data_IF_611134016167
#
_entry.id   IF_611134016167
#
_cell.length_a   1.000
_cell.length_b   1.000
_cell.length_c   1.000
_cell.angle_alpha   90.00
_cell.angle_beta   90.00
_cell.angle_gamma   90.00
#
_symmetry.space_group_name_H-M   'P 1'
#
loop_
_entity.id
_entity.type
_entity.pdbx_description
1 polymer ?
#
# COMPACT_ATOMS: atom_id res chain seq x y z
N UNK A 1 8.83 -5.11 -39.00
CA UNK A 1 8.85 -5.03 -37.74
C UNK A 1 7.01 -5.27 -37.14
N UNK A 2 6.91 -6.18 -35.85
CA UNK A 2 5.64 -6.51 -35.59
C UNK A 2 4.59 -5.26 -34.99
N UNK A 3 3.58 -4.82 -34.96
CA UNK A 3 3.45 -3.58 -33.95
C UNK A 3 2.61 -4.32 -32.82
N UNK A 4 3.44 -4.54 -32.13
CA UNK A 4 2.89 -4.52 -30.77
C UNK A 4 1.60 -3.82 -30.86
N UNK A 5 0.43 -4.83 -30.77
CA UNK A 5 -0.65 -3.62 -30.71
C UNK A 5 -1.31 -2.84 -29.52
N UNK A 6 -0.61 -3.47 -28.39
CA UNK A 6 -0.29 -3.05 -26.77
C UNK A 6 1.04 -2.69 -26.49
N UNK A 7 0.97 -1.20 -26.02
CA UNK A 7 2.43 -1.18 -25.44
C UNK A 7 3.10 -1.77 -24.32
N UNK A 8 4.11 -2.39 -24.34
CA UNK A 8 4.96 -2.92 -23.38
C UNK A 8 4.68 -2.17 -22.04
N UNK A 9 4.96 -1.39 -21.71
CA UNK A 9 4.66 -0.70 -20.24
C UNK A 9 3.18 -0.88 -19.73
N UNK A 10 2.32 -0.94 -20.42
CA UNK A 10 0.72 -1.35 -20.39
C UNK A 10 0.78 -2.46 -20.08
N UNK A 11 1.66 -3.41 -20.62
CA UNK A 11 1.86 -4.48 -19.97
C UNK A 11 1.92 -4.64 -18.62
N UNK A 12 3.52 -4.17 -18.36
CA UNK A 12 3.74 -4.04 -17.37
C UNK A 12 2.93 -3.47 -16.04
N UNK A 13 2.30 -2.41 -16.19
CA UNK A 13 1.46 -2.21 -15.19
C UNK A 13 0.13 -3.36 -14.91
N UNK A 14 -0.28 -4.11 -16.06
CA UNK A 14 -1.04 -4.86 -15.86
C UNK A 14 0.04 -6.10 -14.23
N UNK A 15 0.81 -6.66 -14.81
CA UNK A 15 1.50 -7.27 -13.87
C UNK A 15 2.05 -6.18 -12.51
N UNK A 16 2.19 -5.25 -12.47
CA UNK A 16 2.37 -4.67 -11.59
C UNK A 16 1.40 -4.86 -10.44
N UNK A 17 -0.03 -4.45 -11.34
CA UNK A 17 -1.34 -4.47 -10.46
C UNK A 17 -1.55 -5.95 -9.85
N UNK A 18 -1.20 -6.93 -10.94
CA UNK A 18 -1.47 -8.69 -10.37
C UNK A 18 -0.49 -8.62 -8.77
N UNK A 19 0.94 -7.95 -9.17
CA UNK A 19 1.71 -8.29 -8.10
C UNK A 19 0.74 -7.64 -6.96
N UNK A 20 0.17 -7.03 -6.58
CA UNK A 20 -0.01 -5.84 -5.46
C UNK A 20 -1.45 -6.48 -5.38
N UNK A 21 -2.18 -7.07 -5.98
CA UNK A 21 -3.61 -7.68 -6.22
C UNK A 21 -3.32 -9.47 -5.31
N UNK A 22 -2.50 -10.07 -5.57
CA UNK A 22 -1.79 -11.46 -4.81
C UNK A 22 -1.57 -10.86 -3.56
N UNK A 23 -0.47 -9.93 -3.62
CA UNK A 23 -0.13 -9.44 -2.14
C UNK A 23 -1.03 -9.22 -0.93
N UNK A 24 -1.98 -8.30 -1.13
CA UNK A 24 -3.68 -8.33 -0.38
C UNK A 24 -4.02 -9.73 -0.35
N UNK A 25 -4.34 -10.55 -1.21
CA UNK A 25 -4.88 -11.70 -1.62
C UNK A 25 -4.02 -12.34 -0.24
N UNK A 26 -2.71 -12.74 0.06
CA UNK A 26 -2.12 -13.75 0.80
C UNK A 26 -2.29 -12.48 2.10
N UNK A 27 -2.55 -11.15 2.43
CA UNK A 27 -2.89 -11.06 3.90
C UNK A 27 -4.45 -11.44 4.23
N UNK A 28 -4.95 -11.50 3.17
CA UNK A 28 -6.71 -12.47 3.67
C UNK A 28 -6.30 -13.38 4.03
N UNK A 29 -6.10 -14.39 3.64
CA UNK A 29 -5.96 -15.57 3.59
C UNK A 29 -5.98 -16.15 5.12
N UNK A 30 -5.18 -15.11 5.71
CA UNK A 30 -4.67 -15.66 7.57
C UNK A 30 -6.34 -14.82 8.03
N UNK A 31 -6.60 -14.21 7.84
CA UNK A 31 -7.76 -13.54 8.76
C UNK A 31 -9.06 -14.57 7.79
N UNK A 32 -9.29 -14.84 6.96
CA UNK A 32 -10.33 -15.80 6.89
C UNK A 32 -10.12 -17.38 7.29
N UNK A 33 -8.98 -17.57 7.71
CA UNK A 33 -8.46 -18.77 8.23
C UNK A 33 -8.30 -18.66 9.66
N UNK A 34 -8.97 -17.32 10.48
CA UNK A 34 -8.74 -17.27 12.09
C UNK A 34 -9.07 -18.46 12.64
N UNK A 35 -10.34 -19.07 12.83
CA UNK A 35 -11.60 -19.30 13.53
C UNK A 35 -10.73 -21.17 13.30
N UNK A 36 -10.65 -21.57 12.06
CA UNK A 36 -9.92 -22.86 11.77
C UNK A 36 -8.95 -23.00 13.10
N UNK A 37 -7.94 -21.84 12.61
CA UNK A 37 -6.37 -22.00 13.03
C UNK A 37 -6.64 -21.70 14.64
N UNK A 38 -7.24 -20.82 14.86
CA UNK A 38 -7.30 -20.73 16.35
C UNK A 38 -7.73 -21.97 17.13
N UNK A 39 -8.86 -22.44 16.27
CA UNK A 39 -9.61 -24.10 17.14
C UNK A 39 -8.49 -25.04 17.03
N UNK A 40 -7.52 -25.57 15.85
CA UNK A 40 -6.84 -26.24 15.48
C UNK A 40 -5.33 -26.27 16.71
N UNK A 41 -5.05 -24.92 16.98
CA UNK A 41 -3.93 -24.53 16.98
C UNK A 41 -3.56 -24.58 19.25
N UNK A 42 -5.43 -24.50 19.49
CA UNK A 42 -5.69 -24.18 20.70
C UNK A 42 -5.13 -23.00 21.22
N UNK A 43 -5.66 -21.77 20.15
CA UNK A 43 -4.89 -20.53 20.35
C UNK A 43 -5.39 -19.75 21.48
N UNK A 44 -5.44 -18.76 22.62
CA UNK A 44 -6.07 -17.49 22.65
C UNK A 44 -6.22 -16.87 21.93
N UNK A 45 -6.98 -15.62 21.98
CA UNK A 45 -7.24 -14.55 21.52
C UNK A 45 -6.32 -13.53 21.44
N UNK A 46 -5.21 -13.55 22.91
CA UNK A 46 -4.47 -13.16 23.00
C UNK A 46 -3.32 -13.17 22.06
N UNK A 47 -3.53 -13.90 22.04
CA UNK A 47 -1.70 -15.14 21.20
C UNK A 47 -2.31 -14.65 19.59
N UNK A 48 -3.64 -14.64 19.01
CA UNK A 48 -4.01 -14.51 17.78
C UNK A 48 -3.14 -13.17 17.48
N UNK A 49 -3.91 -12.67 18.71
CA UNK A 49 -3.27 -10.96 18.85
C UNK A 49 -1.63 -10.66 18.20
N UNK A 50 -0.83 -11.13 19.33
CA UNK A 50 0.24 -11.44 18.64
C UNK A 50 0.57 -11.53 17.31
N UNK A 51 0.25 -12.85 17.10
CA UNK A 51 0.59 -13.40 15.53
C UNK A 51 0.15 -12.28 14.78
N UNK A 52 -0.77 -11.72 14.85
CA UNK A 52 -1.25 -10.36 13.58
C UNK A 52 -0.19 -9.07 13.86
N UNK A 53 0.21 -8.87 15.21
CA UNK A 53 1.12 -7.69 15.10
C UNK A 53 2.21 -8.12 15.04
N UNK A 54 2.80 -9.48 15.14
CA UNK A 54 4.25 -10.07 14.79
C UNK A 54 4.20 -9.73 12.98
N UNK A 55 3.49 -9.72 12.13
CA UNK A 55 3.33 -9.75 10.93
C UNK A 55 3.33 -7.74 10.58
N UNK A 56 2.85 -6.70 11.30
CA UNK A 56 2.98 -5.33 11.42
C UNK A 56 4.21 -4.96 11.34
N UNK A 57 5.04 -5.52 12.65
CA UNK A 57 6.39 -5.26 12.97
C UNK A 57 7.17 -5.85 12.00
N UNK A 58 7.20 -6.57 11.72
CA UNK A 58 8.07 -7.32 10.61
C UNK A 58 7.50 -6.36 9.37
N UNK A 59 6.76 -6.19 8.85
CA UNK A 59 6.47 -5.33 7.86
C UNK A 59 7.03 -3.55 7.82
N UNK A 60 6.87 -3.29 8.57
CA UNK A 60 6.99 -1.87 9.50
C UNK A 60 8.80 -1.50 9.27
N UNK A 61 9.50 -2.54 10.17
CA UNK A 61 10.95 -2.61 9.92
C UNK A 61 11.72 -2.66 8.68
N UNK A 62 11.19 -3.83 7.77
CA UNK A 62 12.15 -4.15 6.74
C UNK A 62 12.10 -3.43 5.77
N UNK A 63 10.78 -2.64 5.43
CA UNK A 63 11.09 -1.36 4.66
C UNK A 63 11.91 -0.38 3.67
N UNK A 64 12.49 0.01 4.85
CA UNK A 64 13.29 1.11 4.08
C UNK A 64 14.63 0.03 4.35
N UNK A 65 15.09 -1.04 4.64
CA UNK A 65 16.19 -2.15 4.03
C UNK A 65 16.02 -2.81 2.94
N UNK A 66 14.85 -3.34 2.44
CA UNK A 66 14.55 -3.64 1.41
C UNK A 66 13.88 -2.60 0.15
N UNK A 67 14.26 -1.31 0.36
CA UNK A 67 13.78 -0.10 -0.29
C UNK A 67 15.34 -0.29 -1.32
N UNK A 68 16.33 -0.32 0.08
CA UNK A 68 18.00 0.13 -0.52
C UNK A 68 18.30 -1.29 -1.14
N UNK A 69 17.53 -2.69 -0.88
CA UNK A 69 18.01 -3.79 -1.90
C UNK A 69 17.28 -3.87 -2.91
N UNK A 70 16.24 -3.22 -3.12
CA UNK A 70 16.11 -2.79 -4.61
C UNK A 70 16.86 -1.86 -5.41
N UNK A 71 16.98 -0.87 -4.96
CA UNK A 71 17.92 -0.13 -5.77
C UNK A 71 18.99 -0.37 -6.14
N UNK A 72 19.80 -1.58 -5.06
CA UNK A 72 21.07 -1.61 -5.44
C UNK A 72 21.06 -3.21 -6.45
N UNK A 73 20.15 -3.84 -6.11
CA UNK A 73 19.62 -5.16 -6.88
C UNK A 73 18.73 -4.98 -8.40
N UNK A 74 18.24 -4.38 -8.26
CA UNK A 74 17.08 -3.71 -9.71
C UNK A 74 15.67 -4.30 -9.06
N UNK A 75 14.60 -3.76 -9.56
CA UNK A 75 13.44 -4.94 -9.29
C UNK A 75 13.03 -6.01 -9.66
N UNK A 76 13.85 -6.50 -10.80
CA UNK A 76 13.36 -7.77 -11.30
C UNK A 76 13.71 -9.22 -10.06
N UNK A 77 15.10 -8.73 -9.67
CA UNK A 77 15.67 -9.46 -8.68
C UNK A 77 14.78 -9.22 -7.49
N UNK A 78 14.65 -8.36 -7.27
CA UNK A 78 13.78 -8.26 -5.84
C UNK A 78 12.95 -8.76 -5.92
N UNK A 79 12.12 -8.31 -6.35
CA UNK A 79 10.29 -8.13 -6.49
C UNK A 79 10.10 -10.31 -6.48
N UNK A 80 10.76 -10.68 -7.82
CA UNK A 80 11.01 -11.94 -7.58
C UNK A 80 11.68 -12.77 -6.47
N UNK A 81 12.46 -12.22 -5.57
CA UNK A 81 13.09 -12.91 -4.34
C UNK A 81 11.98 -12.64 -3.51
N UNK A 82 11.35 -11.56 -3.10
CA UNK A 82 10.23 -11.09 -2.44
C UNK A 82 9.42 -12.22 -2.30
N UNK A 83 8.91 -12.22 -3.65
CA UNK A 83 7.49 -13.25 -4.23
C UNK A 83 7.74 -14.73 -3.74
N UNK A 84 8.97 -15.12 -3.93
CA UNK A 84 9.26 -16.18 -3.71
C UNK A 84 9.58 -16.71 -1.91
N UNK A 85 9.72 -15.67 -1.09
CA UNK A 85 10.41 -15.69 0.19
C UNK A 85 9.23 -15.40 0.68
N UNK A 86 8.18 -14.79 0.59
CA UNK A 86 6.99 -14.37 1.25
C UNK A 86 6.06 -15.82 1.15
N UNK A 87 6.17 -16.28 -0.37
CA UNK A 87 4.98 -17.45 -1.11
C UNK A 87 5.75 -19.05 -0.63
N UNK A 88 6.67 -18.72 0.46
CA UNK A 88 7.34 -19.88 0.42
C UNK A 88 6.92 -20.03 2.17
N UNK A 89 6.95 -18.38 2.94
CA UNK A 89 6.35 -18.47 4.93
C UNK A 89 4.94 -18.53 4.01
N UNK A 90 3.96 -18.36 3.38
CA UNK A 90 2.99 -18.23 3.11
C UNK A 90 2.31 -19.88 3.43
N UNK A 91 3.08 -20.73 2.49
CA UNK A 91 3.10 -22.69 2.25
C UNK A 91 3.57 -22.57 3.47
N UNK A 92 4.60 -22.40 4.02
CA UNK A 92 4.68 -22.70 5.54
C UNK A 92 4.22 -22.60 6.69
N UNK A 93 3.24 -21.49 6.52
CA UNK A 93 2.26 -20.93 7.51
C UNK A 93 1.38 -22.27 7.55
N UNK A 94 1.33 -23.08 6.95
CA UNK A 94 0.10 -24.24 6.31
C UNK A 94 0.47 -25.17 7.39
N UNK A 95 1.88 -25.30 7.35
CA UNK A 95 2.55 -26.68 8.56
C UNK A 95 2.59 -26.13 10.36
N UNK A 96 2.57 -25.02 10.28
CA UNK A 96 2.64 -24.66 11.71
C UNK A 96 1.90 -25.03 12.66
N UNK A 97 2.16 -25.59 14.28
CA UNK A 97 1.68 -26.41 14.90
C UNK A 97 1.58 -25.88 16.21
N UNK A 98 2.20 -24.43 16.61
CA UNK A 98 2.33 -23.96 17.59
C UNK A 98 1.55 -22.61 17.61
N UNK A 99 1.95 -21.80 18.93
CA UNK A 99 1.96 -20.31 18.72
C UNK A 99 3.31 -19.46 18.67
N UNK A 100 4.73 -20.38 19.20
CA UNK A 100 5.31 -19.50 18.56
C UNK A 100 6.05 -20.00 17.11
N UNK A 101 6.02 -20.79 16.47
CA UNK A 101 6.12 -20.85 15.09
C UNK A 101 5.06 -20.13 14.04
N UNK A 102 3.77 -19.98 14.36
CA UNK A 102 3.07 -19.48 13.70
C UNK A 102 3.59 -17.44 14.15
N UNK A 103 3.96 -17.17 15.45
CA UNK A 103 4.63 -15.95 15.38
C UNK A 103 5.80 -15.72 14.84
N UNK A 104 6.69 -16.63 14.35
CA UNK A 104 8.19 -16.31 13.86
C UNK A 104 7.74 -15.82 12.83
N UNK A 105 6.75 -17.10 11.66
CA UNK A 105 6.66 -17.30 10.57
C UNK A 105 6.12 -16.17 9.98
N UNK A 106 5.05 -15.68 11.02
CA UNK A 106 4.08 -14.02 10.39
C UNK A 106 5.34 -12.93 10.75
N UNK A 107 6.11 -12.88 11.30
CA UNK A 107 7.04 -12.12 11.69
C UNK A 107 7.74 -11.80 10.02
N UNK A 108 8.38 -12.90 9.96
CA UNK A 108 9.15 -13.16 8.55
C UNK A 108 8.19 -12.53 7.34
N UNK A 109 7.13 -13.38 7.37
CA UNK A 109 6.19 -12.96 6.53
C UNK A 109 6.23 -11.72 5.67
N UNK A 110 5.78 -11.27 7.34
CA UNK A 110 5.36 -9.05 6.65
C UNK A 110 6.96 -8.21 6.38
N UNK A 111 8.43 -9.17 6.70
CA UNK A 111 9.87 -9.03 6.62
C UNK A 111 9.73 -8.65 5.23
N UNK A 112 9.24 -9.96 4.67
CA UNK A 112 9.23 -10.75 3.53
C UNK A 112 8.44 -9.95 2.16
N UNK A 113 7.46 -9.28 2.77
CA UNK A 113 6.43 -8.43 2.16
C UNK A 113 7.02 -7.06 1.96
N UNK A 114 7.74 -6.49 3.14
CA UNK A 114 8.04 -4.92 3.24
C UNK A 114 8.73 -4.44 1.87
N UNK A 115 9.42 -5.22 0.94
CA UNK A 115 9.95 -4.54 -0.38
C UNK A 115 8.84 -4.99 -1.50
N UNK A 116 7.73 -4.89 -1.35
CA UNK A 116 7.10 -4.90 -2.39
C UNK A 116 6.98 -3.36 -3.30
N UNK A 117 6.25 -2.48 -2.59
CA UNK A 117 5.77 -1.05 -2.95
C UNK A 117 7.09 -0.34 -2.83
N UNK A 118 8.10 -0.68 -2.46
CA UNK A 118 10.05 0.01 -2.65
C UNK A 118 9.96 -0.34 -3.69
N UNK A 119 10.07 -1.16 -4.30
CA UNK A 119 10.16 -2.69 -5.19
C UNK A 119 9.48 -1.60 -6.46
N UNK A 120 8.16 -1.74 -6.42
CA UNK A 120 7.92 -1.06 -7.48
C UNK A 120 7.54 0.45 -7.40
N UNK A 121 8.46 1.11 -6.87
CA UNK A 121 8.43 2.67 -6.94
C UNK A 121 9.52 2.54 -8.20
N UNK A 122 10.62 1.46 -7.68
CA UNK A 122 11.63 1.09 -8.88
C UNK A 122 11.34 1.12 -10.22
N UNK A 123 10.26 0.12 -10.37
CA UNK A 123 9.68 0.16 -11.32
C UNK A 123 8.88 1.15 -12.29
N UNK A 124 8.53 2.00 -11.38
CA UNK A 124 8.00 3.17 -11.82
C UNK A 124 8.73 4.12 -12.48
N UNK A 125 10.05 4.58 -11.62
CA UNK A 125 11.11 5.01 -11.68
C UNK A 125 11.33 4.56 -13.32
N UNK A 126 12.17 3.89 -13.49
CA UNK A 126 12.85 2.97 -15.10
C UNK A 126 12.09 2.92 -16.09
N UNK A 127 10.77 2.59 -16.16
CA UNK A 127 10.10 2.20 -16.82
C UNK A 127 8.75 3.49 -17.33
N UNK A 128 8.51 4.50 -16.75
CA UNK A 128 7.36 4.95 -16.92
C UNK A 128 7.91 6.54 -16.57
N UNK A 129 7.17 7.58 -17.74
CA UNK A 129 7.21 9.06 -18.19
C UNK A 129 6.57 9.59 -16.89
N UNK A 130 7.54 10.76 -16.17
CA UNK A 130 7.29 11.50 -15.04
C UNK A 130 5.50 12.04 -15.08
N UNK A 131 5.20 12.06 -16.89
CA UNK A 131 3.71 12.37 -17.11
C UNK A 131 2.63 11.12 -16.70
N UNK A 132 3.13 9.94 -16.64
CA UNK A 132 2.51 8.60 -16.33
C UNK A 132 2.69 7.85 -15.20
N UNK A 133 3.37 8.63 -14.11
CA UNK A 133 3.41 8.01 -12.50
C UNK A 133 2.12 8.17 -11.58
N UNK A 134 1.65 9.16 -12.14
CA UNK A 134 0.12 9.10 -11.04
C UNK A 134 -1.06 8.20 -11.07
N UNK A 135 -1.30 7.60 -12.39
CA UNK A 135 -2.09 6.98 -12.98
C UNK A 135 -1.79 5.49 -12.82
N UNK A 136 -0.38 5.06 -12.84
CA UNK A 136 0.48 3.70 -12.72
C UNK A 136 0.17 3.41 -11.16
N UNK A 137 0.96 4.59 -10.38
CA UNK A 137 0.68 4.39 -9.01
C UNK A 137 -0.86 4.23 -8.09
N UNK A 138 -1.47 4.69 -9.11
CA UNK A 138 -3.25 4.63 -8.75
C UNK A 138 -3.59 3.18 -9.26
N UNK A 139 -3.70 2.69 -10.38
CA UNK A 139 -3.86 1.15 -10.75
C UNK A 139 -2.79 0.16 -9.48
N UNK A 140 -1.38 0.29 -9.23
CA UNK A 140 -1.13 -0.66 -8.12
C UNK A 140 -1.39 -0.49 -6.86
N UNK A 141 -2.31 0.77 -6.08
CA UNK A 141 -3.03 0.79 -5.17
C UNK A 141 -3.93 0.44 -5.39
N UNK A 142 -4.75 0.15 -5.93
CA UNK A 142 -6.15 -0.02 -6.38
C UNK A 142 -6.14 -1.99 -6.79
N UNK A 143 -5.21 -2.15 -7.37
CA UNK A 143 -4.66 -3.93 -7.29
C UNK A 143 -4.92 -4.53 -5.55
N UNK A 144 -4.36 -3.59 -4.89
CA UNK A 144 -4.27 -3.62 -3.15
C UNK A 144 -5.85 -3.78 -2.65
N UNK A 145 -7.12 -2.77 -3.50
CA UNK A 145 -7.71 -2.40 -2.93
C UNK A 145 -8.60 -3.66 -3.61
N UNK A 146 -8.94 -3.95 -4.36
CA UNK A 146 -9.61 -5.13 -5.06
C UNK A 146 -9.18 -6.38 -4.60
N UNK A 147 -8.04 -6.71 -4.24
CA UNK A 147 -7.14 -8.30 -4.21
C UNK A 147 -7.73 -8.15 -2.60
N UNK A 148 -7.70 -7.01 -1.93
CA UNK A 148 -8.70 -7.33 -0.37
C UNK A 148 -10.26 -7.83 -0.44
N UNK A 149 -10.54 -6.96 -1.31
CA UNK A 149 -12.43 -7.25 -1.69
C UNK A 149 -12.84 -8.71 -2.19
N UNK A 150 -11.60 -9.14 -2.76
CA UNK A 150 -12.18 -10.33 -3.69
C UNK A 150 -11.31 -11.69 -3.28
N UNK A 151 -10.32 -11.40 -2.59
CA UNK A 151 -10.15 -12.39 -1.44
C UNK A 151 -10.79 -13.33 -0.53
N UNK A 152 -11.44 -12.42 0.07
CA UNK A 152 -12.07 -12.89 1.19
C UNK A 152 -13.07 -14.23 1.30
N UNK A 153 -13.78 -13.84 0.01
CA UNK A 153 -15.12 -14.97 -0.64
C UNK A 153 -14.81 -16.17 -0.90
N UNK A 154 -13.54 -15.47 -1.42
CA UNK A 154 -12.67 -17.20 -2.19
C UNK A 154 -11.57 -17.97 -1.85
N UNK A 155 -10.86 -16.84 -0.23
CA UNK A 155 -10.24 -17.80 0.75
C UNK A 155 -11.40 -18.78 1.06
N UNK A 156 -12.34 -17.76 2.28
CA UNK A 156 -13.59 -18.37 2.55
C UNK A 156 -13.83 -20.48 1.71
N UNK A 157 -14.65 -19.90 0.53
CA UNK A 157 -14.66 -20.68 -0.14
C UNK A 157 -13.63 -22.02 -0.40
N UNK A 158 -12.08 -21.68 -0.69
CA UNK A 158 -11.43 -22.48 -0.48
C UNK A 158 -10.81 -23.27 0.65
N UNK A 159 -10.66 -22.83 1.91
CA UNK A 159 -11.12 -23.52 3.46
C UNK A 159 -11.73 -24.35 4.02
N UNK A 160 -13.15 -23.86 2.82
CA UNK A 160 -14.19 -25.19 3.48
C UNK A 160 -14.46 -25.88 2.41
N UNK A 161 -13.41 -25.79 1.03
CA UNK A 161 -13.11 -27.34 -0.01
C UNK A 161 -12.00 -28.21 0.67
N UNK A 162 -10.61 -27.42 1.37
CA UNK A 162 -9.61 -28.17 0.93
C UNK A 162 -9.23 -27.66 2.52
N UNK A 163 -9.49 -27.24 3.17
CA UNK A 163 -8.74 -27.06 4.69
C UNK A 163 -8.24 -25.86 4.68
N UNK A 164 -7.99 -25.06 6.12
CA UNK A 164 -7.00 -23.95 6.14
C UNK A 164 -5.90 -24.30 5.61
N UNK A 165 -5.15 -25.28 5.82
CA UNK A 165 -3.51 -25.56 5.87
C UNK A 165 -3.10 -25.96 4.34
N UNK A 166 -4.22 -26.47 3.47
CA UNK A 166 -3.81 -26.99 2.06
C UNK A 166 -3.93 -25.34 1.32
N UNK A 167 -4.91 -24.52 1.52
CA UNK A 167 -5.44 -23.22 1.44
C UNK A 167 -4.04 -22.21 1.31
N UNK A 168 -3.46 -22.32 2.50
CA UNK A 168 -2.23 -21.65 2.71
C UNK A 168 -0.78 -22.26 1.46
N UNK A 169 -0.61 -23.58 1.78
CA UNK A 169 -0.12 -24.44 0.77
C UNK A 169 -0.29 -23.94 -1.43
N UNK A 170 -1.58 -23.97 -1.53
CA UNK A 170 -2.26 -23.19 -2.63
C UNK A 170 -1.87 -22.15 -2.89
N UNK A 171 -2.08 -20.94 -2.20
CA UNK A 171 -1.79 -19.46 -1.91
C UNK A 171 -0.01 -19.10 -2.31
N UNK A 172 0.92 -20.23 -1.92
CA UNK A 172 2.36 -19.72 -1.87
C UNK A 172 2.68 -20.19 -3.33
N UNK A 173 2.07 -21.87 -3.53
CA UNK A 173 2.55 -22.09 -5.28
C UNK A 173 1.76 -20.87 -5.86
N UNK A 174 0.97 -20.33 -6.15
CA UNK A 174 0.46 -19.59 -6.77
C UNK A 174 1.81 -18.95 -7.32
N UNK A 175 2.11 -17.78 -5.80
CA UNK A 175 2.76 -16.77 -5.98
C UNK A 175 3.95 -17.22 -6.26
N UNK A 176 4.74 -18.58 -6.46
CA UNK A 176 5.98 -18.94 -6.54
C UNK A 176 5.43 -18.80 -8.55
N UNK A 177 4.93 -19.59 -8.43
CA UNK A 177 4.40 -19.35 -10.25
C UNK A 177 4.02 -18.02 -10.61
N UNK A 178 3.80 -16.85 -10.03
CA UNK A 178 3.69 -15.68 -10.34
C UNK A 178 5.16 -15.05 -10.54
N UNK A 179 5.69 -15.46 -9.22
CA UNK A 179 7.30 -14.77 -9.41
C UNK A 179 8.37 -15.59 -10.64
N UNK A 180 8.01 -16.69 -10.97
CA UNK A 180 8.19 -17.40 -12.13
C UNK A 180 8.04 -16.66 -13.53
N UNK A 181 7.14 -16.30 -13.65
CA UNK A 181 6.47 -15.64 -14.89
C UNK A 181 6.85 -14.00 -14.72
N UNK A 182 7.07 -13.47 -13.60
CA UNK A 182 7.41 -12.11 -13.59
C UNK A 182 9.19 -12.14 -13.79
N UNK A 183 10.39 -13.16 -13.39
CA UNK A 183 11.43 -12.80 -13.56
C UNK A 183 11.60 -13.15 -15.01
N UNK A 184 10.95 -14.45 -15.71
CA UNK A 184 11.21 -14.27 -17.39
C UNK A 184 10.43 -13.05 -18.56
N UNK A 185 9.15 -12.32 -17.60
CA UNK A 185 8.86 -11.56 -18.85
C UNK A 185 9.75 -9.94 -18.19
N UNK A 186 9.46 -9.49 -16.91
CA UNK A 186 10.50 -8.53 -16.31
C UNK A 186 12.03 -8.26 -16.49
N UNK A 187 12.15 -6.61 -17.23
CA UNK A 187 13.54 -6.69 -17.65
C UNK A 187 13.57 -4.76 -16.62
N UNK A 188 14.71 -4.85 -15.76
CA UNK A 188 14.58 -3.53 -15.28
C UNK A 188 15.20 -2.19 -15.88
N UNK A 189 15.13 -2.17 -17.00
CA UNK A 189 15.31 -1.03 -17.99
C UNK A 189 14.95 -1.30 -19.44
N UNK A 190 13.84 0.00 -19.81
CA UNK A 190 13.56 -0.77 -21.24
C UNK A 190 14.72 -0.99 -22.33
N UNK A 191 15.86 -0.37 -22.20
CA UNK A 191 17.03 -0.45 -22.95
C UNK A 191 17.45 -2.16 -23.34
N UNK A 192 16.86 -2.95 -22.07
CA UNK A 192 17.11 -4.31 -21.93
C UNK A 192 16.18 -5.06 -22.39
N UNK A 193 15.07 -4.73 -22.44
CA UNK A 193 13.77 -5.65 -23.00
C UNK A 193 13.66 -5.89 -24.57
N UNK A 194 13.84 -6.91 -25.10
CA UNK A 194 13.78 -7.21 -26.69
C UNK A 194 12.76 -7.35 -27.06
N UNK A 195 11.82 -7.01 -26.79
CA UNK A 195 10.32 -6.99 -27.29
C UNK A 195 9.95 -5.49 -27.60
N UNK A 196 10.39 -4.84 -26.87
CA UNK A 196 9.37 -3.58 -27.33
C UNK A 196 10.25 -2.29 -28.31
N UNK A 197 8.71 -1.78 -29.04
CA UNK A 197 9.40 -1.20 -30.09
C UNK A 197 10.47 0.23 -30.03
N UNK A 198 10.86 0.37 -31.33
CA UNK A 198 12.04 1.54 -30.61
C UNK A 198 11.09 3.01 -30.65
N UNK A 199 10.33 3.21 -31.27
CA UNK A 199 9.80 4.43 -31.13
C UNK A 199 8.87 4.40 -29.80
N UNK A 200 8.29 3.49 -28.69
CA UNK A 200 8.23 3.24 -27.07
C UNK A 200 9.12 3.51 -26.54
N UNK A 201 10.31 2.54 -26.97
CA UNK A 201 11.70 2.82 -25.60
C UNK A 201 12.28 4.47 -26.39
N UNK A 202 11.91 5.02 -27.34
CA UNK A 202 12.56 6.34 -27.43
C UNK A 202 11.68 7.07 -26.44
N UNK A 203 10.61 6.89 -26.68
CA UNK A 203 9.25 8.07 -26.43
C UNK A 203 10.08 7.79 -24.66
N UNK A 204 10.11 6.60 -23.86
CA UNK A 204 10.43 6.44 -22.15
C UNK A 204 11.71 7.06 -21.98
N UNK A 205 12.41 6.50 -22.99
CA UNK A 205 14.01 7.41 -22.34
C UNK A 205 14.16 8.79 -22.42
N UNK A 206 13.23 9.31 -23.51
CA UNK A 206 12.99 11.11 -23.49
C UNK A 206 12.44 11.83 -22.97
N UNK A 207 11.37 10.66 -21.92
CA UNK A 207 10.03 11.59 -21.22
C UNK A 207 10.51 10.50 -19.91
N UNK A 208 10.74 10.09 -19.29
CA UNK A 208 11.32 9.63 -17.98
C UNK A 208 12.23 10.64 -17.39
N UNK A 209 12.04 10.57 -16.12
CA UNK A 209 13.02 11.41 -15.05
C UNK A 209 14.48 11.07 -15.55
N UNK A 210 15.59 12.04 -16.02
CA UNK A 210 17.11 10.92 -16.25
C UNK A 210 17.59 10.18 -14.63
N UNK A 211 18.49 9.46 -14.82
CA UNK A 211 19.38 8.84 -13.80
C UNK A 211 20.46 10.07 -13.47
N UNK A 212 20.60 9.92 -12.23
CA UNK A 212 21.53 10.62 -11.90
C UNK A 212 23.03 10.49 -12.40
N UNK A 213 24.00 11.57 -12.85
CA UNK A 213 25.42 11.06 -13.20
C UNK A 213 26.23 10.64 -12.59
N UNK A 214 25.77 10.35 -10.96
CA UNK A 214 26.76 9.21 -9.77
C UNK A 214 25.74 8.54 -9.69
N UNK A 215 25.90 7.42 -9.65
CA UNK A 215 25.30 6.25 -8.76
C UNK A 215 25.93 6.25 -7.65
N UNK A 216 25.19 7.00 -6.86
CA UNK A 216 25.36 7.03 -5.16
C UNK A 216 24.19 6.60 -4.51
N UNK A 217 24.49 5.18 -3.54
CA UNK A 217 23.25 5.29 -2.91
C UNK A 217 23.58 6.22 -2.12
N UNK A 218 22.22 6.82 -1.78
CA UNK A 218 21.89 7.69 -0.63
C UNK A 218 21.89 7.16 0.72
N UNK A 219 22.59 7.70 1.36
CA UNK A 219 23.14 6.98 3.56
C UNK A 219 21.59 7.65 4.04
N UNK A 220 21.52 6.43 4.35
CA UNK A 220 20.22 7.00 5.60
C UNK A 220 20.23 8.22 6.07
N UNK A 221 21.43 8.53 6.86
CA UNK A 221 21.14 10.14 7.34
C UNK A 221 21.13 11.13 6.59
N UNK A 222 21.23 11.14 5.28
CA UNK A 222 20.65 11.94 4.31
C UNK A 222 19.24 12.25 4.04
N UNK A 223 18.52 11.07 4.15
CA UNK A 223 17.13 10.74 4.19
C UNK A 223 16.65 11.57 5.15
N UNK A 224 16.94 10.51 6.68
CA UNK A 224 16.78 11.17 7.57
C UNK A 224 16.88 13.04 7.98
N UNK A 225 17.85 13.23 7.70
CA UNK A 225 18.09 15.08 7.49
C UNK A 225 17.38 16.21 6.78
N UNK A 226 16.15 15.60 5.50
CA UNK A 226 15.59 16.44 4.79
C UNK A 226 14.28 16.48 5.43
N UNK A 227 14.19 17.72 5.71
CA UNK A 227 12.45 18.43 6.09
C UNK A 227 11.86 18.32 5.27
N UNK A 228 11.94 17.72 3.66
CA UNK A 228 11.23 17.39 2.69
C UNK A 228 10.97 15.64 3.46
N UNK A 229 11.90 14.70 3.49
CA UNK A 229 11.21 13.49 3.91
C UNK A 229 10.40 13.42 5.40
N UNK A 230 10.96 14.53 6.22
CA UNK A 230 9.72 14.56 7.47
C UNK A 230 8.71 15.07 7.21
N UNK A 231 8.07 15.69 6.43
CA UNK A 231 7.17 16.38 5.92
C UNK A 231 6.21 15.02 5.19
N UNK A 232 7.28 14.49 4.55
CA UNK A 232 6.07 13.36 3.53
C UNK A 232 6.20 12.06 4.61
N UNK A 233 6.68 11.83 5.57
CA UNK A 233 6.61 10.75 6.69
C UNK A 233 5.56 11.42 7.26
N UNK A 234 5.48 12.61 8.13
CA UNK A 234 4.15 13.07 8.82
C UNK A 234 2.78 12.77 7.90
N UNK A 235 3.01 13.71 6.78
CA UNK A 235 1.83 13.65 6.13
C UNK A 235 1.34 11.84 5.63
N UNK A 236 2.13 11.06 5.55
CA UNK A 236 1.92 9.70 5.24
C UNK A 236 1.20 8.98 6.62
N UNK A 237 1.91 9.72 7.88
CA UNK A 237 1.42 8.51 9.11
C UNK A 237 -0.25 9.23 9.35
N UNK A 238 -0.72 10.16 8.86
CA UNK A 238 -2.07 11.05 9.10
C UNK A 238 -2.94 10.45 7.69
N UNK A 239 -2.18 9.88 6.39
CA UNK A 239 -3.27 8.91 5.84
C UNK A 239 -3.40 7.67 6.43
N UNK A 240 -1.92 7.14 6.76
CA UNK A 240 -2.46 5.58 7.05
C UNK A 240 -3.36 5.92 8.42
N UNK A 241 -3.07 6.53 9.43
CA UNK A 241 -3.54 6.45 10.42
C UNK A 241 -5.35 6.72 10.42
N UNK A 242 -5.99 7.54 9.65
CA UNK A 242 -7.32 7.25 9.00
C UNK A 242 -7.68 5.85 8.28
N UNK A 243 -6.84 5.68 7.26
CA UNK A 243 -6.66 4.31 6.65
C UNK A 243 -7.78 2.71 7.12
N UNK A 244 -6.03 3.05 8.03
CA UNK A 244 -6.00 1.69 9.49
C UNK A 244 -7.53 1.44 10.00
N UNK A 245 -7.82 2.78 10.15
CA UNK A 245 -9.51 2.66 10.54
C UNK A 245 -10.50 1.79 10.41
N UNK A 246 -10.18 2.17 9.36
CA UNK A 246 -11.01 1.14 7.79
C UNK A 246 -10.71 0.01 7.92
N UNK A 247 -9.61 -0.23 8.30
CA UNK A 247 -9.69 -2.06 7.67
C UNK A 247 -9.62 -2.64 9.50
N UNK A 248 -9.56 -1.88 10.52
CA UNK A 248 -9.25 -2.59 12.02
C UNK A 248 -10.59 -2.05 12.71
N UNK A 249 -11.22 -1.14 12.64
CA UNK A 249 -12.44 -1.05 13.54
C UNK A 249 -13.57 -0.24 12.67
N UNK A 250 -13.75 -0.08 11.66
CA UNK A 250 -15.20 0.59 10.63
C UNK A 250 -15.91 -1.04 11.19
N UNK A 251 -15.90 -1.83 10.79
CA UNK A 251 -16.54 -3.31 10.95
C UNK A 251 -17.40 -3.34 12.33
N UNK A 252 -16.63 -3.61 13.57
CA UNK A 252 -16.90 -3.56 14.76
C UNK A 252 -17.55 -2.11 15.13
N UNK A 253 -17.31 -0.58 14.55
CA UNK A 253 -18.04 0.33 14.77
C UNK A 253 -18.99 0.75 14.55
N UNK A 254 -19.33 0.00 12.88
CA UNK A 254 -20.79 -0.26 12.51
C UNK A 254 -21.97 -0.80 13.22
N UNK A 255 -21.57 -2.23 13.64
CA UNK A 255 -22.13 -2.97 13.80
C UNK A 255 -22.22 -3.02 15.30
N UNK A 256 -21.84 -2.22 16.57
CA UNK A 256 -22.25 -1.96 18.04
C UNK A 256 -22.48 -0.80 17.83
N UNK A 257 -22.30 0.35 16.71
CA UNK A 257 -23.38 1.89 16.92
C UNK A 257 -24.43 1.72 16.88
N UNK A 258 -24.41 0.43 15.49
CA UNK A 258 -25.87 0.90 14.83
C UNK A 258 -26.76 -0.69 14.93
N UNK A 259 -26.53 -1.67 16.35
CA UNK A 259 -26.98 -3.11 16.34
C UNK A 259 -26.98 -4.18 15.09
N UNK A 260 -26.23 -3.64 13.93
CA UNK A 260 -26.54 -4.26 12.58
C UNK A 260 -25.86 -6.07 12.92
N UNK A 261 -26.61 -6.37 12.28
CA UNK A 261 -26.33 -8.15 11.84
C UNK A 261 -25.33 -8.32 11.00
N UNK A 262 -24.25 -9.45 11.39
CA UNK A 262 -22.90 -9.58 10.66
C UNK A 262 -22.82 -9.68 9.59
N UNK A 263 -23.46 -9.99 8.60
CA UNK A 263 -23.67 -10.09 7.13
C UNK A 263 -24.23 -8.60 6.57
N UNK A 264 -24.88 -7.58 7.23
CA UNK A 264 -25.45 -6.27 6.81
C UNK A 264 -23.86 -5.34 7.29
N UNK A 265 -23.20 -5.54 8.24
CA UNK A 265 -21.74 -4.57 8.73
C UNK A 265 -21.14 -5.17 7.59
N UNK A 266 -20.84 -6.11 7.50
CA UNK A 266 -19.52 -6.38 6.26
C UNK A 266 -20.09 -6.39 5.00
N UNK A 267 -21.29 -5.97 4.47
CA UNK A 267 -21.93 -5.32 3.37
C UNK A 267 -21.06 -3.71 3.22
N UNK A 268 -21.66 -3.19 4.18
CA UNK A 268 -21.60 -1.69 4.62
C UNK A 268 -20.30 -1.17 4.75
N UNK A 269 -18.83 -2.36 5.65
CA UNK A 269 -17.92 -2.12 5.18
C UNK A 269 -16.90 -2.13 4.09
N UNK A 270 -17.61 -2.72 3.33
CA UNK A 270 -16.62 -2.70 2.32
C UNK A 270 -17.31 -1.56 1.27
N UNK A 271 -18.15 -0.62 1.09
CA UNK A 271 -18.34 0.56 0.46
C UNK A 271 -17.19 1.53 0.31
N UNK A 272 -16.49 1.60 1.73
CA UNK A 272 -15.91 2.46 1.83
C UNK A 272 -14.04 2.28 1.67
N UNK A 273 -14.01 0.84 0.94
CA UNK A 273 -12.86 0.71 0.56
C UNK A 273 -13.20 0.20 -1.02
N UNK A 274 -13.77 0.27 -1.74
CA UNK A 274 -14.49 0.26 -3.12
C UNK A 274 -13.93 1.80 -3.49
N UNK A 275 -14.87 2.65 -2.56
CA UNK A 275 -14.36 4.26 -2.91
C UNK A 275 -13.02 4.42 -2.52
N UNK A 276 -12.76 4.14 -1.93
CA UNK A 276 -10.68 4.38 -1.75
C UNK A 276 -9.82 3.80 -3.04
N UNK A 277 -10.55 2.49 -3.82
CA UNK A 277 -10.11 2.48 -5.16
C UNK A 277 -10.60 3.07 -5.93
N UNK A 278 -11.92 3.85 -6.24
CA UNK A 278 -11.85 5.18 -6.99
C UNK A 278 -10.88 6.08 -6.77
N UNK A 279 -10.91 6.61 -5.02
CA UNK A 279 -10.19 7.12 -5.18
C UNK A 279 -8.55 7.56 -5.39
N UNK A 280 -7.85 6.08 -5.73
CA UNK A 280 -6.93 6.12 -6.23
C UNK A 280 -6.90 6.53 -7.53
N UNK A 281 -7.56 5.85 -8.59
CA UNK A 281 -7.65 5.87 -10.17
C UNK A 281 -7.83 7.58 -10.41
N UNK A 282 -9.15 8.14 -9.67
CA UNK A 282 -8.96 9.43 -9.81
C UNK A 282 -7.77 10.23 -9.46
N UNK A 283 -7.46 10.04 -8.39
CA UNK A 283 -5.98 10.60 -7.83
C UNK A 283 -4.80 10.82 -8.85
N UNK A 284 -4.83 9.50 -9.89
CA UNK A 284 -3.56 8.94 -10.38
C UNK A 284 -3.95 9.77 -11.77
N UNK A 285 -5.10 9.55 -12.13
CA UNK A 285 -5.43 10.54 -13.19
C UNK A 285 -5.16 12.06 -12.94
N UNK A 286 -5.56 12.41 -11.82
CA UNK A 286 -5.20 14.14 -11.77
C UNK A 286 -4.46 14.72 -11.79
N UNK A 287 -3.30 13.77 -10.84
CA UNK A 287 -1.76 13.73 -10.80
C UNK A 287 -1.22 13.93 -12.09
N UNK A 288 -1.41 13.09 -13.40
CA UNK A 288 -1.04 13.48 -14.43
C UNK A 288 -1.50 14.25 -15.28
N UNK A 289 -2.46 14.53 -15.36
CA UNK A 289 -3.46 15.64 -15.72
C UNK A 289 -2.39 16.95 -15.70
N UNK A 290 -2.53 17.31 -14.38
CA UNK A 290 -1.60 17.79 -14.00
C UNK A 290 -0.37 18.39 -14.28
N UNK A 291 0.36 17.15 -14.57
CA UNK A 291 1.60 17.48 -14.77
C UNK A 291 2.08 18.42 -15.68
N UNK A 292 2.91 18.85 -15.97
CA UNK A 292 3.27 19.83 -16.64
C UNK A 292 4.64 20.39 -16.40
N UNK A 293 6.14 20.09 -17.39
CA UNK A 293 7.52 20.84 -17.45
C UNK A 293 7.43 21.75 -16.79
N UNK A 294 8.20 21.87 -15.22
CA UNK A 294 8.89 23.01 -14.62
C UNK A 294 7.02 23.42 -13.83
N UNK A 295 6.41 22.51 -13.65
CA UNK A 295 5.27 22.82 -12.47
C UNK A 295 4.83 21.29 -12.02
N UNK A 296 5.82 20.53 -11.62
CA UNK A 296 5.73 19.23 -11.24
C UNK A 296 5.17 19.04 -9.78
N UNK A 297 4.93 20.63 -8.88
CA UNK A 297 5.14 20.37 -7.52
C UNK A 297 3.34 20.74 -7.57
N UNK A 298 2.26 21.53 -8.65
CA UNK A 298 1.44 21.47 -8.74
C UNK A 298 0.31 19.96 -8.84
N UNK A 299 1.18 18.87 -9.64
CA UNK A 299 0.55 17.97 -9.49
C UNK A 299 0.58 17.18 -8.64
N UNK A 300 1.57 16.96 -7.85
CA UNK A 300 1.48 16.48 -6.51
C UNK A 300 1.05 17.18 -5.78
N UNK A 301 0.79 18.43 -5.43
CA UNK A 301 0.38 18.87 -4.12
C UNK A 301 -1.38 19.30 -4.37
N UNK A 302 -1.78 19.30 -5.26
CA UNK A 302 -3.43 19.80 -5.72
C UNK A 302 -4.10 18.45 -5.10
N UNK A 303 -3.73 17.32 -6.12
CA UNK A 303 -4.67 16.29 -5.55
C UNK A 303 -4.53 15.72 -3.79
N UNK A 304 -2.92 15.80 -3.35
CA UNK A 304 -3.06 15.51 -2.10
C UNK A 304 -3.73 16.22 -1.14
N UNK A 305 -3.53 17.70 -1.25
CA UNK A 305 -4.56 18.82 -0.28
C UNK A 305 -5.81 18.28 -0.59
N UNK A 306 -6.43 17.66 -1.85
CA UNK A 306 -7.79 17.58 -2.15
C UNK A 306 -8.45 16.50 -1.47
N UNK A 307 -7.58 15.10 -1.30
CA UNK A 307 -7.49 13.98 -0.71
C UNK A 307 -7.55 14.47 0.26
N UNK A 308 -6.73 15.35 1.47
CA UNK A 308 -6.92 15.32 2.74
C UNK A 308 -8.13 16.03 2.98
N UNK A 309 -8.82 17.42 2.47
CA UNK A 309 -9.94 17.74 2.48
C UNK A 309 -11.12 17.00 2.51
N UNK A 310 -10.98 16.22 1.42
CA UNK A 310 -11.98 15.29 2.01
C UNK A 310 -12.01 14.01 2.80
N UNK A 311 -10.62 13.37 3.44
CA UNK A 311 -10.77 13.08 4.47
C UNK A 311 -10.73 13.15 5.58
N UNK A 312 -10.88 14.78 6.19
CA UNK A 312 -10.85 15.92 7.16
C UNK A 312 -12.78 16.03 6.72
N UNK A 313 -12.84 16.15 6.10
CA UNK A 313 -14.57 16.19 5.75
C UNK A 313 -15.45 15.59 6.19
N UNK A 314 -15.09 14.26 5.61
CA UNK A 314 -15.47 12.45 5.78
C UNK A 314 -15.49 12.60 6.95
N UNK A 315 -14.85 12.49 7.99
CA UNK A 315 -14.20 12.18 9.66
C UNK A 315 -15.52 13.18 10.49
N UNK A 316 -14.78 14.84 9.63
CA UNK A 316 -16.06 15.66 10.83
C UNK A 316 -17.39 15.23 10.41
N UNK A 317 -17.86 14.70 9.53
CA UNK A 317 -19.44 14.82 9.32
C UNK A 317 -19.78 13.24 9.83
N UNK A 318 -18.95 11.86 9.81
CA UNK A 318 -19.36 11.02 11.03
C UNK A 318 -19.42 11.69 12.64
N UNK A 319 -19.32 12.78 12.39
CA UNK A 319 -20.06 13.34 14.00
C UNK A 319 -21.68 13.37 13.67
N UNK A 320 -21.77 13.64 12.94
CA UNK A 320 -23.58 14.15 12.26
C UNK A 320 -23.80 12.94 12.20
N UNK A 321 -23.38 11.14 11.82
CA UNK A 321 -23.52 10.34 11.59
C UNK A 321 -24.85 9.75 12.41
N UNK A 322 -26.43 9.76 12.15
CA UNK A 322 -27.48 8.99 13.09
C UNK A 322 -28.01 7.58 12.30
N UNK A 323 -27.39 7.41 10.86
CA UNK A 323 -27.89 6.41 10.66
C UNK A 323 -26.51 5.48 10.23
N UNK A 324 -26.62 4.22 9.53
CA UNK A 324 -25.43 3.18 9.41
C UNK A 324 -25.49 3.71 7.76
N UNK A 325 -26.17 4.38 6.92
CA UNK A 325 -26.39 4.74 5.99
C UNK A 325 -25.63 5.81 5.66
N UNK A 326 -25.97 6.61 6.28
CA UNK A 326 -25.37 7.88 6.35
C UNK A 326 -23.56 7.83 6.84
N UNK A 327 -23.22 6.88 7.79
CA UNK A 327 -22.09 6.75 8.50
C UNK A 327 -21.21 6.00 7.56
N UNK A 328 -21.39 5.35 6.28
CA UNK A 328 -20.95 4.52 5.23
C UNK A 328 -20.76 5.52 4.16
N UNK A 329 -21.94 6.79 4.09
CA UNK A 329 -21.11 7.59 3.00
C UNK A 329 -20.11 8.72 3.42
N UNK A 330 -20.70 8.96 4.57
CA UNK A 330 -19.42 9.97 5.19
C UNK A 330 -17.97 9.08 5.42
N UNK A 331 -18.11 7.84 5.76
CA UNK A 331 -16.50 7.20 5.53
C UNK A 331 -15.97 6.58 4.57
N UNK A 332 -17.23 6.47 3.17
CA UNK A 332 -16.52 6.43 1.49
C UNK A 332 -15.80 7.77 1.49
N UNK A 333 -16.49 9.07 1.84
CA UNK A 333 -15.67 10.26 1.65
C UNK A 333 -14.55 10.48 1.97
N UNK A 334 -14.40 9.69 3.09
CA UNK A 334 -13.39 9.97 3.85
C UNK A 334 -11.99 9.13 3.60
N UNK A 335 -12.55 7.90 3.42
CA UNK A 335 -11.79 6.65 2.63
C UNK A 335 -10.96 6.96 0.88
N UNK A 336 -12.23 7.45 0.17
CA UNK A 336 -11.96 8.11 -0.99
C UNK A 336 -10.72 8.92 -0.84
N UNK A 337 -10.91 10.34 -0.37
CA UNK A 337 -9.91 11.58 0.00
C UNK A 337 -8.50 10.89 0.60
N UNK A 338 -8.87 10.22 1.74
CA UNK A 338 -7.64 9.31 2.18
C UNK A 338 -6.50 8.49 1.01
N UNK A 339 -7.25 7.67 0.50
CA UNK A 339 -6.66 6.66 -0.95
C UNK A 339 -6.20 7.89 -1.89
N UNK A 340 -7.11 8.85 -2.11
CA UNK A 340 -6.59 10.16 -2.97
C UNK A 340 -5.02 10.52 -2.87
N UNK A 341 -4.67 10.54 -1.62
CA UNK A 341 -3.00 10.95 -1.17
C UNK A 341 -1.91 10.36 -1.35
N UNK A 342 -2.60 8.46 -1.82
CA UNK A 342 -1.24 7.81 -2.06
C UNK A 342 -0.50 7.89 -3.54
N UNK A 343 -1.01 8.36 -4.26
CA UNK A 343 -0.36 8.87 -6.17
C UNK A 343 0.18 9.21 -5.81
N UNK A 344 0.23 10.89 -5.35
CA UNK A 344 0.68 11.81 -5.28
C UNK A 344 2.07 11.58 -4.28
N UNK A 345 1.81 11.27 -3.20
CA UNK A 345 2.72 10.74 -2.39
C UNK A 345 3.94 9.51 -2.79
N UNK A 346 3.78 8.90 -3.31
CA UNK A 346 4.46 8.08 -3.54
C UNK A 346 5.05 8.43 -5.32
N UNK A 347 4.26 9.06 -5.79
CA UNK A 347 4.91 9.75 -7.04
C UNK A 347 6.07 10.59 -6.45
N UNK A 348 5.72 11.53 -5.52
CA UNK A 348 6.30 12.69 -4.89
C UNK A 348 7.86 11.19 -4.25
N UNK A 349 7.97 10.73 -3.75
CA UNK A 349 9.10 10.20 -3.53
C UNK A 349 10.14 9.55 -4.87
N UNK A 350 9.47 9.34 -5.55
CA UNK A 350 10.11 8.86 -6.40
C UNK A 350 10.57 10.02 -7.16
N UNK A 351 9.94 11.16 -7.05
CA UNK A 351 10.59 12.34 -8.25
C UNK A 351 12.17 13.12 -7.05
N UNK A 352 11.54 12.83 -6.00
CA UNK A 352 12.57 13.26 -4.76
C UNK A 352 14.14 12.40 -4.91
N UNK A 353 13.62 10.87 -5.09
CA UNK A 353 14.86 9.83 -4.48
C UNK A 353 15.42 9.16 -6.70
N UNK A 354 15.18 9.58 -6.84
CA UNK A 354 15.08 9.35 -8.23
C UNK A 354 15.69 8.00 -8.13
N UNK A 355 16.61 7.42 -8.52
CA UNK A 355 17.84 5.82 -8.41
C UNK A 355 17.64 4.99 -6.95
N UNK A 356 17.16 6.15 -6.07
CA UNK A 356 17.38 6.30 -4.61
C UNK A 356 15.74 5.85 -4.27
N UNK A 357 14.92 5.52 -5.46
CA UNK A 357 13.14 5.65 -5.46
C UNK A 357 12.69 5.10 -4.07
N UNK A 358 13.31 3.82 -4.02
CA UNK A 358 12.76 2.16 -3.43
C UNK A 358 13.18 2.74 -1.70
N UNK A 359 14.71 3.45 -1.40
CA UNK A 359 14.86 3.57 -0.17
C UNK A 359 14.04 5.22 0.35
N UNK A 360 13.43 6.20 -0.49
CA UNK A 360 12.91 7.08 -0.48
C UNK A 360 11.54 6.39 0.11
N UNK A 361 10.67 6.14 -0.50
CA UNK A 361 9.49 5.34 -0.64
C UNK A 361 9.57 4.45 0.49
N UNK A 362 10.63 3.72 0.80
CA UNK A 362 10.56 2.70 1.83
C UNK A 362 10.38 2.89 3.40
N UNK A 363 11.16 4.27 3.49
CA UNK A 363 11.05 5.17 4.69
C UNK A 363 9.73 5.98 5.03
N UNK A 364 9.44 6.54 3.94
CA UNK A 364 7.68 6.96 4.08
C UNK A 364 6.85 6.10 4.44
N UNK A 365 6.76 5.11 3.66
CA UNK A 365 5.90 3.77 4.17
C UNK A 365 6.02 3.30 5.10
N UNK A 366 7.44 2.88 5.85
CA UNK A 366 7.64 2.66 7.57
C UNK A 366 7.37 3.64 8.29
N UNK A 367 7.46 4.97 8.12
CA UNK A 367 6.71 5.42 8.71
C UNK A 367 5.22 5.82 9.03
N UNK A 368 4.51 5.34 7.75
CA UNK A 368 2.85 5.26 7.72
C UNK A 368 2.74 4.42 8.58
N UNK A 369 3.16 3.13 8.33
CA UNK A 369 2.78 1.76 8.86
C UNK A 369 3.28 2.00 10.65
N UNK A 370 4.15 3.11 11.48
CA UNK A 370 4.57 3.29 12.48
C UNK A 370 2.82 4.07 12.85
N UNK A 371 1.94 4.89 12.15
CA UNK A 371 0.94 5.51 11.85
C UNK A 371 -0.29 4.03 12.50
N UNK A 372 -0.03 3.75 11.61
CA UNK A 372 -1.21 2.43 11.59
C UNK A 372 -1.02 1.97 12.48
N UNK A 373 -0.11 1.48 13.35
CA UNK A 373 0.39 0.42 14.53
C UNK A 373 -0.53 1.67 15.61
N UNK A 374 0.10 2.94 15.85
CA UNK A 374 -0.94 4.16 16.42
C UNK A 374 -2.30 3.90 16.32
N UNK A 375 -2.74 4.12 15.06
CA UNK A 375 -4.25 3.78 14.90
C UNK A 375 -5.39 2.41 15.96
N UNK A 376 -4.67 1.58 15.70
CA UNK A 376 -5.13 0.01 16.17
C UNK A 376 -5.01 -0.14 17.65
N UNK A 377 -4.35 0.75 18.06
CA UNK A 377 -3.84 1.18 19.64
C UNK A 377 -5.13 2.62 19.84
N UNK A 378 -4.92 3.82 19.50
CA UNK A 378 -5.82 4.53 19.77
C UNK A 378 -6.97 4.83 19.55
N UNK A 379 -7.91 3.81 18.98
CA UNK A 379 -9.25 4.29 18.71
C UNK A 379 -10.23 3.50 20.36
N UNK A 380 -9.19 2.06 20.62
CA UNK A 380 -10.00 1.60 21.64
C UNK A 380 -9.60 2.25 23.05
N UNK A 381 -8.37 3.04 23.16
CA UNK A 381 -8.05 3.69 24.44
C UNK A 381 -8.59 4.63 24.44
N UNK A 382 -8.70 5.50 23.41
CA UNK A 382 -9.10 6.79 23.53
C UNK A 382 -11.23 6.84 23.86
N UNK A 383 -11.51 5.92 23.05
CA UNK A 383 -13.12 5.41 23.36
C UNK A 383 -12.99 4.54 24.73
N UNK A 384 -11.70 4.00 25.82
CA UNK A 384 -12.46 3.91 26.96
C UNK A 384 -11.88 4.56 28.19
N UNK A 385 -11.15 6.15 27.52
CA UNK A 385 -11.30 7.15 28.43
C UNK A 385 -11.90 8.12 28.59
N UNK A 386 -12.57 8.24 27.22
CA UNK A 386 -13.53 9.46 27.26
C UNK A 386 -15.32 9.18 26.95
N UNK A 387 -14.96 7.43 26.55
CA UNK A 387 -16.73 7.13 26.27
C UNK A 387 -17.45 7.42 25.10
N UNK A 388 -16.64 7.96 24.55
CA UNK A 388 -16.93 9.06 23.00
C UNK A 388 -16.53 8.25 22.05
N UNK A 389 -16.31 8.10 20.80
CA UNK A 389 -16.09 7.58 19.43
C UNK A 389 -15.59 9.45 19.02
N UNK A 390 -16.14 10.36 18.96
CA UNK A 390 -16.00 11.70 18.21
C UNK A 390 -14.54 12.03 18.58
N UNK A 391 -13.82 11.66 19.64
CA UNK A 391 -12.80 12.35 19.84
C UNK A 391 -11.82 11.79 18.74
N UNK A 392 -12.19 10.48 18.56
CA UNK A 392 -11.17 9.68 17.09
C UNK A 392 -10.95 10.46 15.92
N UNK A 393 -12.43 10.99 15.54
CA UNK A 393 -12.59 11.47 14.29
C UNK A 393 -12.12 13.14 14.35
N UNK A 394 -12.36 13.49 15.76
CA UNK A 394 -11.15 14.86 15.38
C UNK A 394 -9.87 14.54 15.55
N UNK A 395 -9.15 13.86 16.11
CA UNK A 395 -7.79 13.35 15.77
C UNK A 395 -7.39 13.06 14.38
N UNK A 396 -8.56 12.19 14.01
CA UNK A 396 -8.28 12.23 12.33
C UNK A 396 -8.21 13.18 11.57
N UNK A 397 -9.50 14.02 11.55
CA UNK A 397 -9.22 15.53 11.23
C UNK A 397 -8.43 16.05 11.39
N UNK A 398 -8.08 16.58 12.46
CA UNK A 398 -6.96 17.17 12.83
C UNK A 398 -5.41 16.53 11.91
N UNK A 399 -5.42 15.39 12.23
CA UNK A 399 -3.99 14.78 11.76
C UNK A 399 -3.86 15.42 9.66
N UNK A 400 -5.11 15.24 9.37
CA UNK A 400 -5.38 15.61 7.65
C UNK A 400 -5.35 16.98 7.41
N UNK A 401 -5.33 17.76 7.87
CA UNK A 401 -5.89 19.13 8.34
C UNK A 401 -3.58 19.39 8.36
N UNK A 402 -3.31 18.89 9.91
CA UNK A 402 -2.03 19.10 9.77
C UNK A 402 -0.65 18.56 8.41
N UNK A 403 -1.50 17.39 7.40
CA UNK A 403 -1.02 16.96 6.36
C UNK A 403 -1.41 18.00 4.91
N UNK A 404 -2.55 18.60 4.86
CA UNK A 404 -2.57 19.81 4.11
C UNK A 404 -1.31 20.90 4.76
N UNK A 405 -1.46 21.24 5.29
CA UNK A 405 -0.06 21.92 5.91
C UNK A 405 1.25 21.71 5.29
N UNK A 406 1.56 20.05 5.75
CA UNK A 406 3.06 19.65 5.59
C UNK A 406 2.67 19.56 4.21
N UNK A 407 2.15 19.37 3.67
CA UNK A 407 2.24 19.25 1.80
C UNK A 407 2.37 20.63 0.94
N UNK A 408 1.70 21.77 1.62
CA UNK A 408 1.93 22.88 1.10
C UNK A 408 3.52 23.38 0.94
N UNK A 409 4.09 23.40 1.85
CA UNK A 409 5.85 22.83 2.16
C UNK A 409 6.20 21.84 1.42
N UNK A 410 6.35 20.59 0.92
CA UNK A 410 6.58 19.78 0.06
C UNK A 410 7.44 20.19 -1.11
N UNK A 411 8.07 19.83 -1.71
CA UNK A 411 8.92 20.38 -2.72
C UNK A 411 9.35 19.04 -3.57
N UNK A 412 8.61 18.69 -4.75
CA UNK A 412 8.92 17.74 -5.32
C UNK A 412 10.14 18.02 -6.54
N UNK A 413 10.37 19.22 -6.78
CA UNK A 413 11.44 19.63 -7.20
C UNK A 413 12.72 19.85 -7.22
N UNK A 414 13.09 19.10 -5.78
CA UNK A 414 14.33 19.48 -4.78
C UNK A 414 14.48 17.69 -4.71
N UNK A 415 15.30 16.88 -5.97
CA UNK A 415 15.90 15.32 -5.11
C UNK A 415 16.81 16.08 -4.01
N UNK A 416 16.78 14.82 -3.37
CA UNK A 416 18.38 14.37 -2.02
C UNK A 416 19.19 14.31 -2.73
N UNK A 417 19.76 14.01 -3.68
CA UNK A 417 20.93 13.56 -4.49
C UNK A 417 20.80 15.21 -5.56
N UNK A 418 21.80 15.77 -5.20
CA UNK A 418 22.06 17.18 -5.85
C UNK A 418 22.94 16.51 -7.01
N UNK A 419 22.91 16.78 -8.53
CA UNK A 419 23.48 16.33 -9.11
C UNK A 419 25.62 17.10 -9.39
#
# INVERSE_FOLDING_TARGET
MKRTFIPVRFVLVLFTFIHTLNLYIDRAVISAARDPIVADLGLSMTQWGWIMAAFTLGYALFQTPTGYFADARGPRFVLTFIVVFWSFLTTLTGFMKSFFSMLIVRFLFGAGEAGAFPALSKVVFNWFPMKERGIVQGINFSGARIGAAVALPFVAFLIELIGWRYSFVFFGVTGIMFAVIWYLVFRDKPEDYKFIGEEERAHILATRQPPSLKKASLPFGKIVSSGNMWLAMGQYIASNFTFYFTLSWMYPYLKDRFDLGGVEAGFYSSIPLIAGALGNWFSGWLVDRLYRPGQIILSRRIPAIAGFLLAAAGMILMLFAETPQISVIYLAIAIFGADMTLSPSWSFCIDIGKENAGAVSGTMNMAGNLGAFVTIIAFPYLLGWTGDHRFFFYLCSGLSVMAIVMWSFMRSDRPLVKE
#
